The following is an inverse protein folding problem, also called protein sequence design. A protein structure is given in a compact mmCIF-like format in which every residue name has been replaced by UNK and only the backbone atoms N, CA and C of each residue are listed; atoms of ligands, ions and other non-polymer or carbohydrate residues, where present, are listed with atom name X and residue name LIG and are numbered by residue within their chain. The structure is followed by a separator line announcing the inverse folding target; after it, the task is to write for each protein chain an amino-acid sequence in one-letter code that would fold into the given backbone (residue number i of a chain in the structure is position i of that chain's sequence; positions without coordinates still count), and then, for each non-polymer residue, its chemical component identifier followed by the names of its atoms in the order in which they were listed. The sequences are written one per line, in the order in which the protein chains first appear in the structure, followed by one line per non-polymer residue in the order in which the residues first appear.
data_IF_137282208433
#
_entry.id   IF_137282208433
#
_cell.length_a   1.000
_cell.length_b   1.000
_cell.length_c   1.000
_cell.angle_alpha   90.00
_cell.angle_beta   90.00
_cell.angle_gamma   90.00
#
_symmetry.space_group_name_H-M   'P 1'
#
loop_
_entity.id
_entity.type
_entity.pdbx_description
1 polymer ?
#
# COMPACT_ATOMS: atom_id res chain seq x y z
N UNK A 1 -3.24 29.24 7.94
CA UNK A 1 -2.43 28.16 8.59
C UNK A 1 -2.66 26.97 7.03
N UNK A 2 -1.57 26.30 6.22
CA UNK A 2 -1.82 25.77 5.85
C UNK A 2 -2.41 24.12 6.49
N UNK A 3 -3.63 24.06 5.93
CA UNK A 3 -4.25 23.07 6.77
C UNK A 3 -3.95 21.47 6.30
N UNK A 4 -2.78 21.29 5.15
CA UNK A 4 -2.53 19.67 4.97
C UNK A 4 -1.26 19.66 6.18
N UNK A 5 -0.64 20.84 6.64
CA UNK A 5 0.32 20.63 7.84
C UNK A 5 -0.50 20.38 8.99
N UNK A 6 -2.14 20.08 9.18
CA UNK A 6 -2.65 20.02 10.34
C UNK A 6 -2.89 18.49 10.68
N UNK A 7 -2.63 17.86 11.65
CA UNK A 7 -2.55 16.25 11.66
C UNK A 7 -4.08 16.01 11.79
N UNK A 8 -4.44 14.73 10.82
CA UNK A 8 -5.46 13.85 11.21
C UNK A 8 -6.07 14.17 12.23
N UNK A 9 -7.30 14.26 12.81
CA UNK A 9 -7.96 14.06 14.02
C UNK A 9 -8.28 12.47 14.10
N UNK A 10 -7.63 12.14 15.22
CA UNK A 10 -7.68 11.20 15.72
C UNK A 10 -9.16 10.15 16.42
N UNK A 11 -10.10 9.83 15.97
CA UNK A 11 -11.23 9.46 16.32
C UNK A 11 -11.41 8.40 17.14
N UNK A 12 -11.82 8.41 18.35
CA UNK A 12 -12.04 6.93 18.96
C UNK A 12 -13.25 6.67 18.97
N UNK A 13 -14.14 5.26 18.83
CA UNK A 13 -15.61 5.53 18.84
C UNK A 13 -16.26 6.10 17.85
N UNK A 14 -16.22 5.95 16.49
CA UNK A 14 -16.91 6.16 15.30
C UNK A 14 -18.19 6.68 15.27
N UNK A 15 -18.93 7.75 15.06
CA UNK A 15 -20.01 7.87 14.99
C UNK A 15 -20.67 7.40 13.42
N UNK A 16 -21.97 7.69 13.21
CA UNK A 16 -22.75 7.15 12.09
C UNK A 16 -22.23 7.51 10.82
N UNK A 17 -21.28 9.06 10.84
CA UNK A 17 -21.10 9.20 9.55
C UNK A 17 -19.88 8.12 9.12
N UNK A 18 -19.25 7.43 9.55
CA UNK A 18 -18.14 6.66 9.29
C UNK A 18 -18.71 5.16 9.52
N UNK A 19 -20.46 4.62 9.24
CA UNK A 19 -20.64 3.66 9.15
C UNK A 19 -20.54 2.86 7.43
N UNK A 20 -20.57 1.78 7.76
CA UNK A 20 -20.49 1.32 5.93
C UNK A 20 -21.21 1.60 4.79
N UNK A 21 -22.84 2.00 5.48
CA UNK A 21 -23.83 2.62 4.64
C UNK A 21 -23.49 4.22 3.95
N UNK A 22 -22.10 4.57 4.56
CA UNK A 22 -22.50 5.70 4.19
C UNK A 22 -21.15 5.58 3.31
N UNK A 23 -20.14 5.09 3.27
CA UNK A 23 -18.77 4.77 2.04
C UNK A 23 -19.16 4.06 0.79
N UNK A 24 -19.08 5.27 0.22
CA UNK A 24 -19.18 4.55 -1.52
C UNK A 24 -17.93 4.16 -1.90
N UNK A 25 -16.55 4.50 -1.21
CA UNK A 25 -15.04 3.81 -1.64
C UNK A 25 -14.46 3.04 -0.45
N UNK A 26 -13.55 2.14 -0.86
CA UNK A 26 -12.53 1.60 0.18
C UNK A 26 -11.68 0.70 -0.64
N UNK A 27 -10.68 1.22 -0.14
CA UNK A 27 -8.97 0.22 -0.48
C UNK A 27 -7.88 0.45 0.06
N UNK A 28 -7.21 -0.49 -0.66
CA UNK A 28 -5.40 -0.06 -0.16
C UNK A 28 -4.98 -0.52 1.02
N UNK A 29 -5.18 -1.80 1.39
CA UNK A 29 -5.63 -2.25 3.05
C UNK A 29 -4.38 -2.34 3.58
N UNK A 30 -3.76 -2.35 4.73
CA UNK A 30 -2.47 -3.05 5.41
C UNK A 30 -3.02 -3.37 6.29
N UNK A 31 -2.26 -4.79 7.12
CA UNK A 31 -2.21 -5.78 8.18
C UNK A 31 -0.78 -5.53 9.11
N UNK A 32 -1.01 -5.96 10.35
CA UNK A 32 -0.12 -5.87 11.17
C UNK A 32 -0.74 -6.87 12.07
N UNK A 33 0.68 -7.89 12.56
CA UNK A 33 0.36 -9.09 13.77
C UNK A 33 0.86 -8.34 15.09
N UNK A 34 0.36 -8.58 16.26
CA UNK A 34 0.88 -8.55 17.28
C UNK A 34 1.00 -9.64 18.34
N UNK A 35 2.21 -9.91 18.54
CA UNK A 35 2.84 -11.43 19.41
C UNK A 35 1.91 -12.26 20.17
N UNK A 36 0.80 -11.50 20.46
CA UNK A 36 -0.50 -12.49 21.08
C UNK A 36 -1.37 -12.70 20.26
N UNK A 37 -1.38 -12.94 19.09
CA UNK A 37 -1.91 -12.83 17.38
C UNK A 37 -3.04 -11.98 17.02
N UNK A 38 -3.12 -10.93 17.80
CA UNK A 38 -4.22 -10.08 17.41
C UNK A 38 -3.54 -9.51 16.35
N UNK A 39 -4.66 -9.40 15.57
CA UNK A 39 -4.34 -8.54 14.11
C UNK A 39 -5.10 -7.40 14.12
N UNK A 40 -4.35 -6.50 13.49
CA UNK A 40 -4.60 -5.44 13.33
C UNK A 40 -4.80 -4.77 11.83
N UNK A 41 -6.01 -4.31 11.43
CA UNK A 41 -6.06 -3.40 9.29
C UNK A 41 -6.23 -2.63 9.43
N UNK A 42 -5.80 -2.12 8.40
CA UNK A 42 -6.00 -0.49 8.04
C UNK A 42 -6.41 -0.21 7.31
N UNK A 43 -6.95 0.65 5.98
CA UNK A 43 -7.58 0.45 4.87
C UNK A 43 -7.90 2.91 4.81
N UNK A 44 -8.06 3.01 4.08
CA UNK A 44 -8.58 4.36 3.39
C UNK A 44 -10.08 3.98 2.52
N UNK A 45 -10.69 5.13 3.06
CA UNK A 45 -12.58 4.91 2.08
C UNK A 45 -12.75 6.25 2.58
N UNK A 46 -14.56 6.55 2.32
CA UNK A 46 -15.21 7.55 2.84
C UNK A 46 -15.37 7.91 1.09
N UNK A 47 -15.94 9.12 1.30
CA UNK A 47 -16.23 9.73 -0.13
C UNK A 47 -16.93 9.14 -0.82
N UNK A 48 -17.04 9.55 -2.42
CA UNK A 48 -17.37 8.50 -3.40
C UNK A 48 -16.17 7.61 -4.49
N UNK A 49 -15.20 7.94 -4.14
CA UNK A 49 -14.02 7.37 -4.73
C UNK A 49 -12.68 8.14 -3.78
N UNK A 50 -11.65 7.89 -4.89
CA UNK A 50 -10.37 8.72 -4.53
C UNK A 50 -10.70 10.26 -4.18
N UNK A 51 -11.18 10.94 -3.35
CA UNK A 51 -11.20 12.31 -3.27
C UNK A 51 -11.00 13.12 -1.74
N UNK A 52 -11.27 14.21 -1.93
CA UNK A 52 -10.82 15.12 -0.19
C UNK A 52 -11.55 14.75 0.45
N UNK A 53 -12.53 13.75 0.60
CA UNK A 53 -13.51 13.68 1.59
C UNK A 53 -13.02 12.30 2.45
N UNK A 54 -12.03 11.43 1.79
CA UNK A 54 -11.03 9.96 2.33
C UNK A 54 -10.61 10.43 3.39
N UNK A 55 -10.91 9.18 4.19
CA UNK A 55 -9.88 9.03 5.65
C UNK A 55 -9.63 8.01 6.00
N UNK A 56 -8.61 7.73 6.97
CA UNK A 56 -8.28 6.31 7.70
C UNK A 56 -8.84 5.61 8.48
N UNK A 57 -9.35 4.10 8.31
CA UNK A 57 -9.82 3.23 9.21
C UNK A 57 -9.07 2.09 9.99
N UNK A 58 -9.08 1.81 11.03
CA UNK A 58 -8.45 0.62 11.66
C UNK A 58 -9.53 -0.29 12.49
N UNK A 59 -9.25 -0.94 12.39
CA UNK A 59 -9.96 -2.05 12.85
C UNK A 59 -8.98 -3.08 13.68
N UNK A 60 -9.36 -3.82 14.57
CA UNK A 60 -8.69 -5.05 15.17
C UNK A 60 -9.73 -6.22 15.31
N UNK A 61 -8.90 -7.29 15.22
CA UNK A 61 -9.45 -8.71 15.67
C UNK A 61 -8.93 -9.89 16.65
N UNK A 62 -9.03 -10.26 17.80
CA UNK A 62 -8.39 -11.88 18.33
C UNK A 62 -8.35 -12.14 17.74
N UNK A 63 -8.95 -13.07 16.49
CA UNK A 63 -9.18 -14.31 15.68
C UNK A 63 -9.15 -13.54 14.11
N UNK A 64 -9.91 -14.30 13.35
CA UNK A 64 -10.04 -13.81 11.66
C UNK A 64 -10.94 -12.93 11.94
N UNK A 65 -12.08 -12.89 12.43
CA UNK A 65 -13.34 -12.09 12.51
C UNK A 65 -12.87 -10.89 12.53
N UNK A 66 -12.58 -9.66 11.79
CA UNK A 66 -12.76 -8.31 11.97
C UNK A 66 -14.31 -7.88 12.50
N UNK A 67 -14.31 -6.89 13.71
CA UNK A 67 -15.31 -5.98 13.91
C UNK A 67 -15.19 -4.81 13.59
N UNK A 68 -16.51 -3.84 13.00
CA UNK A 68 -16.02 -2.25 12.54
C UNK A 68 -15.00 -1.89 13.26
N UNK A 69 -14.97 -0.71 12.61
CA UNK A 69 -13.37 0.18 12.49
C UNK A 69 -13.44 0.83 13.90
N UNK A 70 -12.30 0.99 15.11
CA UNK A 70 -12.27 1.11 16.00
C UNK A 70 -11.68 2.72 16.26
N UNK A 71 -11.03 3.02 14.90
CA UNK A 71 -10.42 4.24 15.21
C UNK A 71 -10.21 4.54 14.00
N UNK A 72 -10.65 6.40 13.50
CA UNK A 72 -10.78 6.94 12.22
C UNK A 72 -9.29 7.64 12.52
N UNK A 73 -8.66 7.86 11.06
CA UNK A 73 -8.07 9.89 10.96
C UNK A 73 -8.58 10.46 9.98
N UNK A 74 -9.16 11.40 10.33
CA UNK A 74 -10.17 12.29 9.34
C UNK A 74 -9.31 13.65 9.65
N UNK A 75 -8.76 14.52 8.33
CA UNK A 75 -7.87 15.39 8.51
C UNK A 75 -9.32 16.66 8.48
N UNK A 76 -8.82 17.72 8.80
CA UNK A 76 -9.84 18.92 8.43
C UNK A 76 -10.27 19.66 7.32
N UNK A 77 -11.59 20.10 6.93
CA UNK A 77 -11.28 20.55 5.55
C UNK A 77 -11.22 19.77 4.06
N UNK A 78 -10.18 20.30 3.25
CA UNK A 78 -10.46 19.52 2.19
C UNK A 78 -9.40 19.21 2.07
N UNK A 79 -8.97 18.06 3.29
CA UNK A 79 -7.61 17.34 3.22
C UNK A 79 -8.16 15.88 3.15
N UNK A 80 -7.47 15.18 2.43
CA UNK A 80 -7.93 13.59 2.25
C UNK A 80 -6.49 12.84 3.40
N UNK A 81 -7.03 12.11 4.16
CA UNK A 81 -5.98 11.37 4.68
C UNK A 81 -6.18 9.81 3.90
N UNK A 82 -4.79 9.27 3.25
CA UNK A 82 -4.71 7.91 2.60
C UNK A 82 -3.74 7.16 2.43
N UNK A 83 -3.56 5.72 1.82
CA UNK A 83 -2.52 5.31 2.30
C UNK A 83 -1.88 4.77 3.31
N UNK A 84 -2.64 3.98 4.09
CA UNK A 84 -2.27 3.44 5.81
C UNK A 84 -1.51 2.33 5.20
N UNK A 85 -0.05 2.46 5.98
CA UNK A 85 0.59 1.32 6.39
C UNK A 85 0.66 1.08 8.16
N UNK A 86 0.23 0.01 8.01
CA UNK A 86 0.54 -1.10 9.37
C UNK A 86 1.86 -1.52 9.92
N UNK A 87 2.55 -1.35 10.52
CA UNK A 87 4.09 -1.73 11.04
C UNK A 87 4.24 -1.84 12.72
N UNK A 88 4.28 -3.52 12.61
CA UNK A 88 5.62 -3.58 14.37
C UNK A 88 6.87 -3.79 13.74
N UNK A 89 6.88 -2.47 15.01
CA UNK A 89 8.44 -2.16 15.03
C UNK A 89 9.15 -3.17 15.74
N UNK A 90 10.37 -2.92 15.99
CA UNK A 90 11.36 -4.40 16.41
C UNK A 90 10.95 -4.15 17.99
N UNK A 91 10.85 -3.35 18.34
CA UNK A 91 10.56 -3.52 20.15
C UNK A 91 9.00 -3.44 20.30
N UNK A 92 8.53 -4.11 19.43
CA UNK A 92 6.82 -4.62 19.22
C UNK A 92 5.94 -3.66 19.82
N UNK A 93 6.43 -2.55 19.11
CA UNK A 93 5.31 -1.25 19.18
C UNK A 93 4.37 -1.25 17.65
N UNK A 94 2.97 -1.09 17.92
CA UNK A 94 2.64 -0.93 16.36
C UNK A 94 2.57 0.29 16.16
N UNK A 95 2.90 0.92 14.70
CA UNK A 95 2.79 2.43 13.97
C UNK A 95 2.11 2.10 12.84
N UNK A 96 0.92 2.95 13.09
CA UNK A 96 0.16 3.29 12.01
C UNK A 96 1.25 4.87 11.24
N UNK A 97 1.32 4.79 9.78
CA UNK A 97 1.66 5.20 8.78
C UNK A 97 0.75 5.86 8.10
N UNK A 98 0.35 7.35 7.46
CA UNK A 98 -0.89 7.82 7.17
C UNK A 98 -0.48 9.05 5.75
N UNK A 99 -0.89 8.94 4.63
CA UNK A 99 -0.94 10.04 3.93
C UNK A 99 -1.67 11.66 3.82
N UNK A 100 -1.06 12.62 3.86
CA UNK A 100 -2.21 14.08 3.56
C UNK A 100 -1.62 14.17 2.70
N UNK A 101 -2.95 15.07 1.77
CA UNK A 101 -2.65 15.85 0.90
C UNK A 101 -4.19 16.99 0.41
N UNK A 102 -3.90 18.29 0.63
CA UNK A 102 -4.70 19.02 0.17
C UNK A 102 -5.87 17.85 -1.04
N UNK A 103 -7.10 17.77 -1.44
CA UNK A 103 -7.79 17.31 -2.24
C UNK A 103 -6.82 16.10 -3.04
N UNK A 104 -7.10 15.56 -3.91
CA UNK A 104 -6.34 14.24 -4.78
C UNK A 104 -4.96 14.07 -4.35
N UNK A 105 -3.99 15.45 -4.54
CA UNK A 105 -2.61 15.50 -5.07
C UNK A 105 -2.16 16.81 -4.59
N UNK A 106 -1.40 17.75 -3.89
CA UNK A 106 -1.07 19.31 -3.89
C UNK A 106 0.10 19.26 -4.41
N UNK A 107 0.81 18.11 -5.10
CA UNK A 107 2.35 17.74 -5.35
C UNK A 107 3.35 17.52 -4.48
N UNK A 108 2.99 17.73 -2.59
CA UNK A 108 3.74 17.46 -1.31
C UNK A 108 3.92 16.24 -0.88
N UNK A 109 2.70 16.04 -0.28
CA UNK A 109 1.47 15.04 0.52
C UNK A 109 2.52 15.51 1.76
N UNK A 110 2.18 14.28 2.83
CA UNK A 110 2.54 14.38 4.21
C UNK A 110 1.97 12.85 4.67
N UNK A 111 3.35 12.28 4.93
CA UNK A 111 3.77 11.40 5.96
C UNK A 111 3.19 11.50 7.02
N UNK A 112 2.55 10.66 8.24
CA UNK A 112 2.01 11.10 9.16
C UNK A 112 2.64 10.08 9.94
N UNK A 113 2.53 9.85 11.44
CA UNK A 113 2.67 8.35 11.95
C UNK A 113 1.89 8.99 13.35
N UNK A 114 1.53 7.89 13.72
CA UNK A 114 1.57 7.31 15.32
C UNK A 114 1.52 6.23 15.73
N UNK A 115 2.13 5.94 16.63
CA UNK A 115 2.06 4.20 17.66
C UNK A 115 1.41 3.98 18.85
N UNK A 116 1.45 2.86 18.97
CA UNK A 116 1.20 2.22 20.89
C UNK A 116 2.13 1.09 21.10
N UNK A 117 1.97 1.68 22.32
CA UNK A 117 3.30 0.40 23.47
C UNK A 117 2.33 -0.37 23.01
N UNK A 118 1.09 -0.71 23.52
CA UNK A 118 0.29 -2.73 23.90
C UNK A 118 -0.53 -2.35 22.68
N UNK A 119 0.02 -3.10 21.32
CA UNK A 119 -0.82 -3.61 20.46
C UNK A 119 -1.22 -4.80 20.49
N UNK A 120 -1.47 -5.47 21.74
CA UNK A 120 -1.85 -6.53 22.04
C UNK A 120 -3.41 -6.74 22.63
N UNK A 121 -3.86 -5.35 23.65
CA UNK A 121 -5.10 -4.92 23.57
C UNK A 121 -6.14 -4.10 22.63
N UNK A 122 -6.97 -4.73 22.87
CA UNK A 122 -8.75 -3.69 21.54
C UNK A 122 -8.86 -2.63 21.44
N UNK A 123 -8.48 -1.80 22.26
CA UNK A 123 -8.33 -0.62 22.58
C UNK A 123 -7.08 -0.16 23.73
N UNK A 124 -6.14 0.06 22.72
CA UNK A 124 -4.80 0.87 23.18
C UNK A 124 -4.58 2.43 23.17
N UNK A 125 -3.89 3.05 23.97
CA UNK A 125 -3.68 4.26 24.06
C UNK A 125 -2.42 4.67 22.85
N UNK A 126 -2.56 5.60 21.91
CA UNK A 126 -2.27 6.25 20.68
C UNK A 126 -0.84 7.07 20.87
N UNK A 127 -0.05 7.73 20.24
CA UNK A 127 0.62 8.91 20.41
C UNK A 127 0.01 9.52 20.19
N UNK A 128 0.55 11.14 20.10
CA UNK A 128 0.36 12.36 19.55
C UNK A 128 0.44 11.92 18.00
N UNK A 129 -0.23 12.67 17.14
CA UNK A 129 0.74 12.81 15.64
C UNK A 129 1.76 13.53 15.53
N UNK A 130 2.97 12.69 14.47
CA UNK A 130 3.94 13.42 14.38
C UNK A 130 4.05 13.45 12.45
N UNK A 131 4.62 14.63 11.95
CA UNK A 131 4.75 14.64 10.89
C UNK A 131 5.80 14.19 10.75
N UNK A 132 6.69 12.96 9.56
CA UNK A 132 7.47 12.60 9.22
C UNK A 132 8.31 13.07 8.29
N UNK A 133 7.77 13.12 6.68
CA UNK A 133 8.17 13.75 5.72
C UNK A 133 7.03 13.77 4.63
N UNK A 134 7.55 14.82 3.17
CA UNK A 134 6.29 14.92 2.18
C UNK A 134 6.88 13.59 1.79
N UNK A 135 5.55 13.27 0.89
CA UNK A 135 5.36 12.32 -0.20
C UNK A 135 4.30 11.19 0.15
N UNK A 136 4.44 9.93 -0.27
CA UNK A 136 3.22 9.11 0.14
C UNK A 136 4.18 7.70 0.66
N UNK A 137 3.31 7.25 1.21
CA UNK A 137 4.02 5.75 2.07
C UNK A 137 2.97 5.09 2.13
N UNK A 138 2.63 4.13 1.35
CA UNK A 138 1.94 2.86 1.84
C UNK A 138 2.27 1.55 2.24
N UNK A 139 3.52 1.26 2.12
CA UNK A 139 4.50 0.21 2.66
C UNK A 139 5.10 0.27 3.87
N UNK A 140 5.35 -1.07 4.08
CA UNK A 140 5.96 -1.32 5.66
C UNK A 140 7.25 -0.50 5.69
N UNK A 141 7.39 -0.32 6.89
CA UNK A 141 9.22 -0.35 6.71
C UNK A 141 10.10 -1.04 7.44
N UNK A 142 11.28 -0.79 6.65
CA UNK A 142 12.31 -2.17 7.04
C UNK A 142 13.05 -1.80 8.34
N UNK A 143 12.97 -3.12 9.14
CA UNK A 143 13.86 -2.44 9.99
C UNK A 143 15.05 -3.42 9.92
N UNK A 144 16.30 -2.87 9.59
CA UNK A 144 17.74 -3.62 9.23
C UNK A 144 18.03 -4.37 10.81
N UNK A 145 19.22 -5.18 10.75
CA UNK A 145 19.99 -6.01 11.00
C UNK A 145 20.75 -4.78 11.71
N UNK A 146 21.35 -3.71 12.05
CA UNK A 146 22.10 -3.08 12.58
C UNK A 146 20.93 -2.13 13.48
N UNK A 147 19.83 -2.79 13.24
CA UNK A 147 18.96 -1.39 14.21
C UNK A 147 18.47 -0.36 12.87
N UNK A 148 18.82 -0.09 12.19
CA UNK A 148 18.46 1.52 11.28
C UNK A 148 17.12 0.54 10.92
N UNK A 149 15.79 1.89 11.01
CA UNK A 149 14.73 1.79 10.02
C UNK A 149 14.87 2.39 9.05
N UNK A 150 14.59 2.01 7.43
CA UNK A 150 14.28 2.33 6.07
C UNK A 150 12.86 2.74 5.85
N UNK A 151 12.22 4.02 5.30
CA UNK A 151 10.73 3.48 5.40
C UNK A 151 10.94 3.95 3.74
N UNK A 152 10.08 3.58 3.17
CA UNK A 152 9.60 3.94 1.44
C UNK A 152 8.81 5.04 1.45
N UNK A 153 9.10 6.03 0.82
CA UNK A 153 7.93 7.30 0.66
C UNK A 153 8.37 7.34 -0.81
N UNK A 154 7.12 7.56 -1.78
CA UNK A 154 7.58 7.92 -3.07
C UNK A 154 6.95 9.57 -2.87
N UNK A 155 7.73 10.09 -3.49
CA UNK A 155 7.47 11.49 -4.48
C UNK A 155 7.00 11.86 -5.77
N UNK A 156 5.49 11.73 -5.85
CA UNK A 156 4.97 11.65 -7.10
C UNK A 156 5.05 11.80 -8.52
N UNK A 157 5.32 11.72 -9.44
CA UNK A 157 5.91 12.92 -10.35
C UNK A 157 4.56 13.95 -10.45
N UNK A 158 4.75 14.86 -11.12
CA UNK A 158 3.83 16.18 -11.28
C UNK A 158 2.74 16.27 -12.41
N UNK A 159 2.56 15.17 -12.75
CA UNK A 159 1.18 15.01 -14.02
C UNK A 159 0.43 14.71 -12.98
N UNK A 160 0.51 13.99 -11.69
CA UNK A 160 -1.13 13.43 -10.91
C UNK A 160 -1.44 14.75 -10.09
N UNK A 161 -0.94 15.91 -10.33
CA UNK A 161 -1.56 16.96 -9.49
C UNK A 161 -2.80 17.69 -9.76
N UNK A 162 -3.59 17.42 -9.34
CA UNK A 162 -4.73 17.59 -9.90
C UNK A 162 -5.39 18.77 -9.15
N UNK A 163 -5.80 19.67 -9.16
CA UNK A 163 -5.83 20.79 -7.83
C UNK A 163 -7.34 21.73 -8.75
N UNK A 164 -8.28 21.30 -8.16
CA UNK A 164 -9.44 22.93 -8.04
C UNK A 164 -9.05 24.05 -8.00
N UNK A 165 -8.11 24.36 -6.93
CA UNK A 165 -7.26 25.67 -6.56
C UNK A 165 -5.55 25.12 -6.80
N UNK A 166 -5.34 25.91 -7.76
CA UNK A 166 -3.62 25.94 -7.47
C UNK A 166 -2.46 26.73 -6.91
N UNK A 167 -3.94 27.58 -5.86
CA UNK A 167 -2.71 28.14 -4.74
C UNK A 167 -2.60 27.16 -3.75
N UNK A 168 -2.97 26.22 -3.45
CA UNK A 168 -2.97 24.88 -2.80
C UNK A 168 -1.54 24.09 -3.34
N UNK A 169 -1.41 24.34 -4.36
CA UNK A 169 0.11 23.46 -5.05
C UNK A 169 1.36 23.98 -4.12
N UNK A 170 2.19 22.56 -3.65
CA UNK A 170 3.07 22.91 -3.45
C UNK A 170 3.98 21.95 -3.98
N UNK A 171 4.86 23.02 -4.77
CA UNK A 171 6.95 22.29 -5.24
C UNK A 171 7.38 21.93 -3.95
N UNK A 172 8.35 20.70 -4.21
CA UNK A 172 9.19 20.46 -3.48
C UNK A 172 10.95 20.62 -4.02
N UNK A 173 11.24 20.48 -2.95
CA UNK A 173 12.79 20.55 -3.47
C UNK A 173 13.58 19.28 -3.70
N UNK A 174 12.70 18.10 -3.34
CA UNK A 174 13.61 16.85 -3.32
C UNK A 174 13.05 16.44 -4.51
N UNK A 175 13.85 15.43 -5.21
CA UNK A 175 14.08 14.69 -6.18
C UNK A 175 12.08 14.37 -5.94
N UNK A 176 11.87 14.09 -7.08
CA UNK A 176 10.45 13.21 -7.44
C UNK A 176 10.65 11.77 -7.55
N UNK A 177 10.82 10.93 -6.68
CA UNK A 177 11.70 9.81 -7.11
C UNK A 177 10.96 8.72 -5.97
N UNK A 178 11.46 7.59 -5.61
CA UNK A 178 11.02 6.54 -4.92
C UNK A 178 12.06 7.00 -3.61
N UNK A 179 12.23 7.88 -2.47
CA UNK A 179 12.71 8.34 -1.94
C UNK A 179 13.00 7.29 -0.48
N UNK A 180 13.96 7.19 -0.07
CA UNK A 180 14.30 6.14 1.25
C UNK A 180 14.73 7.25 2.78
N UNK A 181 13.66 7.37 3.32
CA UNK A 181 13.74 7.75 4.85
C UNK A 181 14.28 6.96 5.40
N UNK A 182 15.24 7.19 6.78
CA UNK A 182 15.53 6.46 7.51
C UNK A 182 15.66 7.44 8.99
N UNK A 183 15.44 6.39 10.24
CA UNK A 183 15.76 6.55 11.53
C UNK A 183 16.41 5.56 12.61
N UNK A 184 17.28 5.85 12.97
CA UNK A 184 18.36 5.28 13.56
C UNK A 184 17.97 5.49 15.39
N UNK A 185 17.24 5.84 15.97
CA UNK A 185 16.58 5.89 17.01
C UNK A 185 15.29 5.71 17.62
N UNK A 186 14.90 4.37 17.28
CA UNK A 186 13.66 4.12 17.04
C UNK A 186 12.70 5.08 16.72
N UNK A 187 12.88 5.40 15.63
CA UNK A 187 11.64 6.65 15.12
C UNK A 187 11.39 7.75 16.03
N UNK A 188 12.16 8.25 16.40
CA UNK A 188 12.22 9.42 17.31
C UNK A 188 12.92 10.75 16.50
N UNK A 189 13.19 10.39 15.53
CA UNK A 189 14.24 11.61 14.64
C UNK A 189 13.97 10.76 13.10
N UNK A 190 13.94 11.54 12.03
CA UNK A 190 13.93 10.87 10.08
C UNK A 190 14.61 11.95 9.71
N UNK A 191 15.48 11.28 8.31
CA UNK A 191 15.97 11.99 7.32
C UNK A 191 15.91 11.21 6.57
N UNK A 192 16.07 12.09 5.21
CA UNK A 192 16.24 11.35 4.32
C UNK A 192 17.79 10.57 3.72
N UNK A 193 17.80 9.40 3.43
CA UNK A 193 18.99 9.46 3.41
C UNK A 193 19.50 8.66 2.06
N UNK A 194 18.39 8.40 0.86
CA UNK A 194 18.96 7.71 -0.27
C UNK A 194 17.54 7.75 -1.14
N UNK A 195 17.74 7.43 -2.64
CA UNK A 195 16.07 7.12 -3.18
C UNK A 195 17.15 6.13 -4.11
N UNK A 196 15.45 5.26 -4.66
CA UNK A 196 16.08 4.35 -5.53
C UNK A 196 15.64 5.09 -7.06
N UNK A 197 17.43 4.79 -7.60
CA UNK A 197 17.87 5.94 -9.18
C UNK A 197 16.85 5.07 -9.99
N UNK A 198 16.09 5.59 -10.69
CA UNK A 198 15.01 5.64 -12.24
C UNK A 198 15.30 6.58 -13.35
N UNK A 199 15.85 5.57 -14.18
CA UNK A 199 15.72 6.37 -15.26
C UNK A 199 15.10 6.46 -16.60
N UNK A 200 13.80 6.21 -15.97
CA UNK A 200 12.25 6.45 -16.87
C UNK A 200 11.38 7.76 -16.32
N UNK A 201 10.84 8.35 -17.16
CA UNK A 201 9.72 9.16 -16.45
C UNK A 201 8.62 8.08 -16.28
N UNK A 202 8.50 8.23 -14.70
CA UNK A 202 7.24 7.51 -14.09
C UNK A 202 5.89 8.13 -14.71
N UNK A 203 4.65 7.17 -14.89
CA UNK A 203 3.24 7.54 -14.78
C UNK A 203 2.69 6.93 -13.34
N UNK A 204 3.00 5.72 -12.93
CA UNK A 204 2.74 5.43 -11.98
C UNK A 204 3.61 5.76 -10.73
N UNK A 205 2.57 5.66 -9.70
CA UNK A 205 3.38 5.64 -7.81
C UNK A 205 4.24 4.59 -8.02
N UNK A 206 5.68 5.05 -7.77
CA UNK A 206 6.73 3.81 -7.07
C UNK A 206 6.61 2.93 -6.06
N UNK A 207 5.39 2.74 -5.43
CA UNK A 207 5.12 2.46 -4.31
C UNK A 207 5.76 0.93 -3.62
N UNK A 208 7.33 1.37 -3.45
CA UNK A 208 8.87 0.55 -3.46
C UNK A 208 8.24 0.19 -2.09
N UNK A 209 9.37 -1.48 -2.05
CA UNK A 209 9.47 -2.02 -0.70
C UNK A 209 10.74 -2.46 -0.86
N UNK A 210 11.09 -2.75 0.66
CA UNK A 210 12.45 -2.60 0.46
C UNK A 210 13.16 -4.02 1.40
N UNK A 211 13.71 -5.20 0.94
CA UNK A 211 13.99 -6.11 1.99
C UNK A 211 15.13 -6.70 2.32
N UNK A 212 15.86 -6.82 3.41
CA UNK A 212 17.11 -7.20 3.85
C UNK A 212 17.90 -8.75 3.40
N UNK A 213 18.48 -8.70 2.35
CA UNK A 213 18.85 -10.29 2.07
C UNK A 213 20.04 -10.97 3.21
N UNK A 214 20.85 -10.11 3.20
CA UNK A 214 21.75 -10.28 4.35
C UNK A 214 22.36 -8.95 5.00
N UNK A 215 22.95 -9.09 6.18
CA UNK A 215 23.62 -7.71 6.58
C UNK A 215 23.80 -6.88 5.49
N UNK A 216 23.08 -5.65 5.69
CA UNK A 216 24.00 -4.40 4.40
C UNK A 216 23.69 -4.95 3.29
N UNK A 217 23.52 -6.21 2.68
CA UNK A 217 22.74 -6.21 1.30
C UNK A 217 21.31 -6.41 1.08
N UNK A 218 20.97 -4.93 0.31
CA UNK A 218 19.47 -4.78 0.66
C UNK A 218 18.74 -5.04 -0.99
N UNK A 219 17.74 -5.16 -1.58
CA UNK A 219 16.95 -5.46 -2.47
C UNK A 219 15.67 -4.49 -2.35
N UNK A 220 15.30 -3.53 -3.28
CA UNK A 220 14.84 -2.44 -3.60
C UNK A 220 13.75 -2.77 -4.31
N UNK A 221 12.32 -3.01 -4.63
CA UNK A 221 11.76 -3.51 -5.01
C UNK A 221 10.37 -2.23 -5.68
N UNK A 222 9.85 -1.94 -6.87
CA UNK A 222 9.69 -1.08 -7.30
C UNK A 222 8.29 -1.85 -8.64
N UNK A 223 6.87 -0.69 -7.96
CA UNK A 223 6.35 -0.93 -9.34
C UNK A 223 6.79 0.27 -10.36
N UNK A 224 6.61 -0.72 -11.56
CA UNK A 224 6.63 0.10 -12.94
C UNK A 224 5.58 -0.36 -13.97
N UNK A 225 5.26 0.58 -15.19
CA UNK A 225 4.88 0.49 -16.29
C UNK A 225 4.95 -1.15 -17.07
N UNK A 226 6.16 -1.74 -16.54
CA UNK A 226 6.29 -3.21 -17.14
C UNK A 226 6.78 -3.93 -16.21
N UNK A 227 6.28 -4.05 -15.18
CA UNK A 227 5.93 -5.03 -13.57
C UNK A 227 6.54 -4.32 -13.04
N UNK A 228 7.40 -5.72 -12.28
CA UNK A 228 8.19 -5.39 -11.25
C UNK A 228 9.72 -4.66 -11.42
N UNK A 229 10.30 -3.40 -10.77
CA UNK A 229 11.68 -3.20 -10.71
C UNK A 229 12.22 -3.75 -9.91
N UNK A 230 13.93 -3.72 -9.82
CA UNK A 230 14.31 -4.33 -8.96
C UNK A 230 16.14 -3.20 -8.84
N UNK A 231 16.51 -2.95 -7.84
CA UNK A 231 17.51 -1.94 -7.67
C UNK A 231 18.50 -2.73 -6.10
N UNK A 232 19.44 -2.96 -6.15
CA UNK A 232 20.37 -3.30 -4.83
C UNK A 232 20.57 -2.50 -4.46
N UNK A 233 21.33 -2.70 -2.62
CA UNK A 233 22.55 -1.66 -2.36
C UNK A 233 23.30 -2.83 -1.51
N UNK A 234 24.56 -2.53 -1.22
CA UNK A 234 25.99 -3.27 -1.01
C UNK A 234 26.49 -2.56 0.44
N UNK A 235 25.51 -1.07 0.61
CA UNK A 235 25.87 -0.70 1.71
C UNK A 235 25.02 -0.06 2.69
N UNK A 236 24.01 -0.64 3.36
CA UNK A 236 22.61 -0.41 3.80
C UNK A 236 21.99 0.49 3.45
N UNK A 237 21.85 0.59 1.93
CA UNK A 237 20.96 1.56 1.56
C UNK A 237 21.54 3.05 1.53
N UNK A 238 22.81 2.93 1.66
CA UNK A 238 22.78 4.22 1.04
C UNK A 238 23.32 4.93 -0.20
N UNK A 239 23.64 3.68 -1.45
CA UNK A 239 23.40 3.65 -2.52
C UNK A 239 23.17 2.85 -3.26
N UNK A 240 22.67 3.02 -4.27
CA UNK A 240 21.78 2.01 -4.75
C UNK A 240 22.27 1.74 -6.86
N UNK A 241 21.89 0.55 -7.17
CA UNK A 241 22.46 0.41 -8.36
C UNK A 241 21.04 0.62 -9.27
N UNK A 242 21.55 0.23 -10.45
CA UNK A 242 20.40 1.11 -11.57
C UNK A 242 19.28 -0.16 -11.60
N UNK A 243 18.00 0.46 -11.66
CA UNK A 243 16.92 0.14 -12.00
C UNK A 243 16.58 -1.11 -12.81
N UNK A 244 16.62 -2.44 -12.95
CA UNK A 244 16.45 -3.11 -13.85
C UNK A 244 15.04 -4.19 -13.73
N UNK A 245 14.64 -4.78 -14.31
CA UNK A 245 13.30 -5.52 -14.81
C UNK A 245 13.21 -6.45 -13.85
N UNK A 246 12.79 -7.03 -13.18
CA UNK A 246 12.89 -8.20 -12.31
C UNK A 246 11.65 -9.21 -12.75
N UNK A 247 12.46 -10.30 -13.26
CA UNK A 247 11.26 -11.31 -14.27
C UNK A 247 11.22 -12.56 -13.56
N UNK A 248 11.43 -12.34 -12.27
CA UNK A 248 11.57 -14.19 -11.28
C UNK A 248 9.90 -13.98 -10.91
N UNK A 249 9.46 -12.86 -10.99
CA UNK A 249 8.13 -13.23 -10.43
C UNK A 249 7.09 -12.43 -11.61
N UNK A 250 6.05 -13.58 -12.01
CA UNK A 250 5.31 -12.97 -13.01
C UNK A 250 4.46 -11.94 -12.39
N UNK A 251 4.33 -10.50 -12.82
CA UNK A 251 2.99 -9.21 -12.09
C UNK A 251 2.67 -8.82 -13.18
N UNK A 252 1.52 -8.49 -13.44
CA UNK A 252 1.31 -7.42 -14.34
C UNK A 252 1.76 -6.14 -13.94
N UNK A 253 2.00 -4.99 -14.78
CA UNK A 253 1.96 -3.66 -15.09
C UNK A 253 1.47 -3.05 -13.97
N UNK A 254 2.49 -1.19 -13.11
CA UNK A 254 1.36 -0.48 -12.69
C UNK A 254 -0.03 -1.14 -11.57
N UNK A 255 0.96 -2.20 -11.25
CA UNK A 255 0.05 -2.55 -9.84
C UNK A 255 0.84 -3.23 -8.60
N UNK A 256 0.40 -2.76 -7.53
CA UNK A 256 0.80 -2.60 -6.22
C UNK A 256 1.13 -4.56 -5.98
N UNK A 257 2.22 -4.58 -5.52
CA UNK A 257 2.08 -6.52 -5.36
C UNK A 257 3.35 -5.87 -3.34
N UNK A 258 3.18 -7.11 -2.53
CA UNK A 258 3.75 -7.10 -1.37
C UNK A 258 5.12 -8.09 -1.65
N UNK A 259 6.38 -8.08 -0.89
CA UNK A 259 7.43 -8.38 -0.95
C UNK A 259 8.42 -8.60 0.62
N UNK A 260 8.26 -10.16 1.31
CA UNK A 260 9.10 -9.64 2.76
C UNK A 260 10.00 -10.78 2.89
N UNK A 261 10.77 -10.92 3.59
CA UNK A 261 11.66 -12.21 3.96
C UNK A 261 10.61 -12.67 4.70
N UNK A 262 10.31 -13.47 5.29
CA UNK A 262 9.85 -14.68 6.38
C UNK A 262 10.46 -14.96 7.10
N UNK A 263 10.46 -15.80 8.40
CA UNK A 263 10.93 -16.42 9.68
C UNK A 263 12.01 -17.14 9.20
N UNK A 264 11.30 -18.25 8.13
CA UNK A 264 11.57 -19.43 7.20
C UNK A 264 12.92 -19.13 6.79
N UNK A 265 13.86 -17.27 6.38
CA UNK A 265 14.73 -16.88 5.56
C UNK A 265 13.99 -16.80 3.97
N UNK A 266 12.73 -17.59 3.45
CA UNK A 266 12.55 -17.39 2.39
C UNK A 266 11.87 -16.23 2.07
N UNK A 267 11.86 -15.67 0.84
CA UNK A 267 11.03 -14.59 0.61
C UNK A 267 9.56 -14.69 -0.37
N UNK A 268 9.04 -14.04 0.42
CA UNK A 268 7.37 -14.24 -0.29
C UNK A 268 7.32 -12.78 -0.59
N UNK A 269 6.45 -13.09 -2.14
CA UNK A 269 6.02 -12.39 -3.24
C UNK A 269 4.45 -12.19 -3.44
N UNK A 270 3.87 -11.14 -3.39
CA UNK A 270 2.27 -11.47 -2.89
C UNK A 270 2.05 -10.16 -4.26
N UNK A 271 1.39 -11.15 -5.55
CA UNK A 271 0.89 -9.83 -6.63
C UNK A 271 0.16 -10.54 -7.50
N UNK A 272 -0.57 -9.81 -8.24
CA UNK A 272 -1.55 -10.16 -9.27
C UNK A 272 -0.57 -11.11 -10.50
N UNK A 273 -1.23 -12.36 -10.79
CA UNK A 273 -0.82 -13.04 -12.23
C UNK A 273 -2.00 -13.66 -13.32
N UNK A 274 -2.48 -12.84 -13.84
CA UNK A 274 -3.75 -13.39 -14.23
C UNK A 274 -3.37 -14.13 -15.50
N UNK A 275 -3.94 -14.74 -16.49
CA UNK A 275 -4.03 -15.95 -17.22
C UNK A 275 -3.80 -14.93 -18.51
N UNK A 276 -3.24 -15.45 -19.26
CA UNK A 276 -2.94 -14.95 -20.62
C UNK A 276 -4.32 -14.08 -21.65
N UNK A 277 -4.70 -14.95 -21.50
CA UNK A 277 -5.85 -14.50 -22.50
C UNK A 277 -7.46 -14.00 -22.07
N UNK A 278 -6.94 -13.43 -20.75
CA UNK A 278 -8.46 -12.57 -20.27
C UNK A 278 -9.16 -11.87 -21.28
N UNK A 279 -8.82 -11.46 -22.10
CA UNK A 279 -9.41 -9.89 -22.85
C UNK A 279 -8.23 -9.73 -24.27
N UNK A 280 -9.04 -9.28 -24.40
CA UNK A 280 -9.23 -8.56 -26.39
C UNK A 280 -8.31 -7.48 -25.21
N UNK A 281 -6.88 -7.19 -26.18
CA UNK A 281 -6.63 -5.32 -26.62
C UNK A 281 -7.11 -4.76 -27.29
N UNK A 282 -7.70 -3.36 -26.87
CA UNK A 282 -8.88 -2.30 -27.63
C UNK A 282 -7.85 -1.44 -28.15
N UNK A 283 -7.96 0.00 -28.59
CA UNK A 283 -7.22 0.83 -29.19
C UNK A 283 -6.93 2.21 -27.74
N UNK A 284 -7.65 2.14 -26.74
CA UNK A 284 -8.21 2.76 -25.58
C UNK A 284 -6.97 2.36 -24.25
N UNK A 285 -6.66 1.24 -25.16
CA UNK A 285 -5.85 0.24 -23.72
C UNK A 285 -4.49 0.69 -23.91
N UNK A 286 -4.15 1.42 -25.02
CA UNK A 286 -2.41 1.75 -24.96
C UNK A 286 -2.54 3.46 -24.57
N UNK A 287 -1.49 3.41 -23.85
CA UNK A 287 -0.77 5.09 -23.92
C UNK A 287 0.50 5.03 -24.55
N UNK A 288 0.78 6.38 -25.10
CA UNK A 288 2.68 6.20 -25.64
C UNK A 288 3.32 7.49 -24.23
N UNK A 289 4.27 6.55 -23.81
CA UNK A 289 5.23 6.85 -23.13
C UNK A 289 5.90 8.51 -23.67
N UNK A 290 6.47 9.64 -22.47
CA UNK A 290 7.37 10.36 -23.35
C UNK A 290 8.48 10.42 -24.06
N UNK A 291 8.89 8.70 -23.71
CA UNK A 291 10.61 8.71 -24.78
C UNK A 291 9.88 7.91 -25.96
N UNK A 292 8.19 7.98 -26.52
CA UNK A 292 7.33 7.80 -27.35
C UNK A 292 7.30 6.11 -27.24
N UNK A 293 7.80 5.42 -26.20
CA UNK A 293 6.85 3.83 -26.30
C UNK A 293 5.78 3.94 -26.53
N UNK A 294 5.08 2.90 -27.08
CA UNK A 294 3.92 2.90 -27.03
C UNK A 294 3.51 1.74 -26.43
N UNK A 295 2.67 1.36 -24.77
CA UNK A 295 2.63 0.49 -24.04
C UNK A 295 1.17 0.38 -23.63
N UNK A 296 0.57 -0.78 -23.09
CA UNK A 296 -0.94 -1.07 -22.58
C UNK A 296 -0.99 -0.74 -21.56
N UNK A 297 -1.72 0.42 -21.54
CA UNK A 297 -2.15 0.65 -19.60
C UNK A 297 -3.48 0.61 -19.12
N UNK A 298 -4.25 -0.06 -19.73
CA UNK A 298 -5.63 -0.69 -19.05
C UNK A 298 -5.48 -2.34 -19.23
N UNK A 299 -4.15 -2.70 -18.10
CA UNK A 299 -3.77 -4.07 -18.43
C UNK A 299 -4.86 -4.85 -17.94
N UNK A 300 -4.94 -6.26 -18.39
CA UNK A 300 -5.14 -7.67 -18.20
C UNK A 300 -5.95 -7.00 -16.63
N UNK A 301 -7.58 -7.05 -16.25
CA UNK A 301 -8.01 -6.52 -14.87
C UNK A 301 -7.36 -7.55 -13.82
N UNK A 302 -6.66 -6.54 -13.26
CA UNK A 302 -6.09 -7.19 -11.70
C UNK A 302 -6.81 -8.11 -11.53
N UNK A 303 -6.23 -9.13 -11.11
CA UNK A 303 -7.21 -10.65 -10.72
C UNK A 303 -6.19 -11.06 -10.37
N UNK A 304 -6.14 -12.47 -10.16
CA UNK A 304 -5.38 -13.35 -9.71
C UNK A 304 -4.06 -13.08 -8.23
N UNK A 305 -4.81 -12.94 -7.63
CA UNK A 305 -4.11 -12.48 -6.49
C UNK A 305 -2.91 -13.72 -5.86
N UNK A 306 -1.73 -13.84 -6.13
CA UNK A 306 -1.33 -15.20 -6.04
C UNK A 306 0.19 -14.86 -5.23
N UNK A 307 0.69 -15.97 -4.45
CA UNK A 307 1.46 -15.21 -3.44
C UNK A 307 2.42 -16.68 -3.82
N UNK A 308 3.87 -16.20 -4.42
CA UNK A 308 4.75 -17.11 -4.77
C UNK A 308 5.76 -16.98 -3.71
N UNK A 309 6.72 -18.21 -3.50
CA UNK A 309 7.52 -18.22 -3.06
C UNK A 309 8.92 -18.57 -3.07
N UNK A 310 10.12 -18.03 -2.88
CA UNK A 310 11.19 -18.41 -3.13
C UNK A 310 11.94 -18.37 -1.90
N UNK A 311 13.12 -19.80 -2.30
CA UNK A 311 14.11 -20.43 -1.62
C UNK A 311 16.12 -19.93 -1.70
N UNK A 312 15.66 -18.83 -2.31
CA UNK A 312 16.92 -18.27 -2.97
C UNK A 312 17.55 -16.80 -3.56
N UNK A 313 16.64 -16.31 -2.01
CA UNK A 313 16.61 -14.67 -2.17
C UNK A 313 16.59 -13.97 -3.23
N UNK A 314 15.19 -14.39 -4.03
CA UNK A 314 14.10 -13.72 -5.19
C UNK A 314 15.14 -14.40 -6.15
N UNK A 315 15.93 -15.06 -6.86
CA UNK A 315 16.49 -15.63 -7.81
C UNK A 315 15.42 -16.36 -8.61
N UNK A 316 14.91 -16.73 -8.23
CA UNK A 316 13.82 -17.68 -8.48
C UNK A 316 12.14 -17.88 -7.61
N UNK A 317 10.92 -18.12 -8.12
CA UNK A 317 9.70 -18.32 -7.52
C UNK A 317 8.83 -19.84 -7.99
N UNK A 318 9.81 -20.71 -7.38
CA UNK A 318 9.21 -22.21 -8.36
C UNK A 318 7.62 -22.33 -7.95
N UNK A 319 7.35 -21.86 -6.72
CA UNK A 319 5.84 -22.18 -6.04
C UNK A 319 5.21 -20.64 -6.29
N UNK A 320 3.86 -21.13 -5.74
CA UNK A 320 2.65 -19.89 -6.27
C UNK A 320 1.46 -20.70 -5.87
N UNK A 321 0.71 -19.85 -4.89
CA UNK A 321 -0.69 -20.33 -4.82
C UNK A 321 -1.69 -18.95 -5.03
N UNK A 322 -2.77 -19.41 -5.86
CA UNK A 322 -3.63 -18.33 -6.32
C UNK A 322 -4.28 -18.10 -5.15
N UNK A 323 -4.64 -17.15 -4.33
CA UNK A 323 -5.13 -16.50 -2.83
C UNK A 323 -6.32 -16.22 -3.38
N UNK A 324 -6.77 -15.32 -4.50
CA UNK A 324 -8.44 -15.31 -5.15
C UNK A 324 -8.12 -14.93 -6.45
N UNK A 325 -8.91 -15.68 -7.46
CA UNK A 325 -8.82 -15.98 -8.91
C UNK A 325 -9.99 -14.20 -9.50
N UNK A 326 -10.51 -13.89 -8.73
CA UNK A 326 -11.58 -13.22 -9.31
C UNK A 326 -10.60 -11.66 -9.64
N UNK A 327 -11.93 -10.94 -10.36
CA UNK A 327 -11.67 -10.06 -10.92
C UNK A 327 -11.18 -8.81 -9.94
N UNK A 328 -10.19 -7.58 -10.67
CA UNK A 328 -10.47 -6.08 -9.73
C UNK A 328 -9.93 -6.72 -7.87
N UNK A 329 -9.71 -7.64 -8.04
CA UNK A 329 -8.29 -7.86 -6.59
C UNK A 329 -7.01 -7.44 -6.85
N UNK A 330 -6.94 -6.86 -5.62
CA UNK A 330 -5.39 -5.87 -5.81
C UNK A 330 -4.82 -5.71 -4.60
N UNK A 331 -3.41 -5.08 -4.24
CA UNK A 331 -2.86 -3.94 -3.36
C UNK A 331 -3.13 -5.04 -1.86
N UNK A 332 -1.93 -6.13 -2.28
CA UNK A 332 -2.40 -7.13 -1.26
C UNK A 332 -0.56 -5.85 -0.61
N UNK A 333 -1.30 -6.88 1.05
CA UNK A 333 -0.24 -6.16 2.10
C UNK A 333 -0.03 -7.45 3.47
N UNK A 334 0.75 -8.07 3.72
CA UNK A 334 0.87 -9.27 5.03
C UNK A 334 1.59 -8.96 5.82
N UNK A 335 1.33 -9.77 6.48
CA UNK A 335 1.92 -10.27 8.45
C UNK A 335 2.36 -11.60 8.55
N UNK A 336 2.45 -11.71 9.58
CA UNK A 336 2.81 -13.53 9.62
C UNK A 336 2.58 -13.58 11.36
N UNK A 337 1.65 -14.20 11.71
CA UNK A 337 0.86 -14.75 12.61
C UNK A 337 2.18 -15.63 14.02
N UNK A 338 2.32 -15.23 14.92
CA UNK A 338 2.76 -16.20 15.94
C UNK A 338 3.07 -17.51 15.80
N UNK A 339 1.91 -18.48 15.28
CA UNK A 339 2.18 -19.98 14.64
C UNK A 339 2.67 -20.23 13.47
N UNK A 340 3.25 -19.14 12.72
CA UNK A 340 3.59 -18.88 11.76
C UNK A 340 2.91 -19.11 10.50
N UNK A 341 1.37 -19.05 10.63
CA UNK A 341 0.18 -18.65 9.42
C UNK A 341 0.68 -17.30 8.86
N UNK A 342 1.06 -17.29 7.58
CA UNK A 342 0.94 -16.18 6.59
C UNK A 342 -0.55 -15.46 6.48
N UNK A 343 -1.15 -13.81 6.86
CA UNK A 343 -2.42 -13.44 6.61
C UNK A 343 -2.18 -12.06 5.43
N UNK A 344 -2.39 -12.21 4.31
CA UNK A 344 -2.49 -11.40 3.06
C UNK A 344 -3.84 -10.81 3.18
N UNK A 345 -4.09 -9.41 3.13
CA UNK A 345 -5.08 -8.67 3.42
C UNK A 345 -4.99 -8.08 1.61
N UNK A 346 -6.02 -7.73 0.91
CA UNK A 346 -5.98 -6.90 -0.46
C UNK A 346 -7.61 -6.37 -0.39
N UNK A 347 -7.45 -5.40 -1.54
CA UNK A 347 -8.66 -4.94 -2.23
C UNK A 347 -9.47 -5.44 -2.66
N UNK A 348 -11.23 -5.50 -3.15
CA UNK A 348 -11.56 -6.15 -4.24
C UNK A 348 -12.97 -5.04 -4.72
N UNK A 349 -12.69 -4.52 -5.96
CA UNK A 349 -13.41 -3.46 -7.03
C UNK A 349 -13.80 -1.98 -5.90
N UNK A 350 -12.95 -1.17 -5.72
CA UNK A 350 -13.12 -0.18 -4.54
C UNK A 350 -14.34 0.66 -4.31
N UNK A 351 -15.54 0.74 -5.45
CA UNK A 351 -16.33 1.35 -5.38
C UNK A 351 -17.97 0.57 -5.99
N UNK A 352 -17.39 -0.84 -6.31
CA UNK A 352 -18.12 -1.73 -6.71
C UNK A 352 -18.85 -2.55 -5.57
N UNK A 353 -18.02 -3.41 -5.75
CA UNK A 353 -17.77 -4.31 -4.20
C UNK A 353 -17.75 -3.43 -2.98
N UNK A 354 -16.63 -2.99 -2.89
CA UNK A 354 -15.95 -2.58 -1.58
C UNK A 354 -15.53 -3.47 -0.61
N UNK A 355 -14.82 -3.95 -0.95
CA UNK A 355 -14.66 -5.56 0.15
C UNK A 355 -12.97 -5.09 0.21
N UNK A 356 -12.63 -4.93 1.44
CA UNK A 356 -11.23 -5.71 2.21
C UNK A 356 -11.32 -7.24 2.45
N UNK A 357 -10.52 -8.03 2.36
CA UNK A 357 -10.45 -9.61 2.43
C UNK A 357 -9.04 -9.45 3.12
N UNK A 358 -9.30 -10.62 3.27
CA UNK A 358 -7.69 -11.24 4.33
C UNK A 358 -7.72 -12.67 4.01
N UNK A 359 -6.81 -13.23 2.98
CA UNK A 359 -6.36 -14.62 3.27
C UNK A 359 -5.34 -14.95 4.39
N UNK A 360 -5.64 -16.57 5.03
CA UNK A 360 -4.47 -17.35 5.58
C UNK A 360 -4.25 -18.59 5.23
N UNK A 361 -2.93 -18.52 5.02
CA UNK A 361 -2.19 -19.46 4.39
C UNK A 361 -0.64 -19.96 5.30
N UNK A 362 -0.78 -20.69 4.96
CA UNK A 362 1.01 -21.06 5.26
C UNK A 362 2.54 -21.51 4.19
N UNK A 363 3.54 -21.78 4.21
CA UNK A 363 4.79 -21.60 3.06
C UNK A 363 4.38 -22.82 2.44
N UNK A 364 3.73 -24.14 3.27
CA UNK A 364 3.70 -25.50 3.18
C UNK A 364 2.26 -25.39 1.75
N UNK A 365 1.63 -24.42 2.32
CA UNK A 365 0.47 -24.60 1.18
C UNK A 365 0.67 -23.72 -0.31
N UNK A 366 1.74 -22.68 -0.46
CA UNK A 366 2.81 -22.00 -1.24
C UNK A 366 2.85 -22.98 -2.20
N UNK A 367 3.94 -23.95 -1.97
CA UNK A 367 4.50 -25.29 -2.15
C UNK A 367 3.88 -26.52 -2.52
N UNK A 368 2.32 -26.85 -2.15
CA UNK A 368 1.56 -27.72 -2.81
C UNK A 368 1.25 -26.53 -3.76
N UNK A 369 0.77 -25.51 -3.81
CA UNK A 369 0.31 -25.30 -4.66
C UNK A 369 -1.51 -24.92 -4.73
N UNK A 370 -1.86 -24.67 -6.29
CA UNK A 370 -2.81 -24.66 -6.39
C UNK A 370 -3.91 -23.43 -5.79
N UNK A 371 -5.07 -23.08 -5.77
CA UNK A 371 -6.02 -22.39 -5.54
C UNK A 371 -6.56 -22.21 -3.85
N UNK A 372 -6.02 -21.36 -3.17
CA UNK A 372 -6.25 -21.21 -1.59
C UNK A 372 -7.93 -21.36 -1.70
N UNK A 373 -8.30 -22.57 -0.74
CA UNK A 373 -9.96 -22.54 -0.10
C UNK A 373 -10.21 -21.96 0.00
N UNK A 374 -12.08 -21.59 -0.21
CA UNK A 374 -12.49 -20.34 -0.13
C UNK A 374 -12.43 -19.99 1.37
N UNK A 375 -13.12 -21.09 2.34
CA UNK A 375 -12.74 -20.95 3.49
C UNK A 375 -11.59 -20.92 4.76
N UNK A 376 -10.66 -20.05 4.01
CA UNK A 376 -9.37 -19.40 4.43
C UNK A 376 -9.44 -18.46 3.75
N UNK A 377 -10.60 -17.14 3.68
CA UNK A 377 -10.53 -16.12 3.10
C UNK A 377 -11.59 -15.75 3.74
N UNK A 378 -11.08 -14.55 4.05
CA UNK A 378 -12.59 -13.80 5.56
C UNK A 378 -12.50 -12.28 5.17
N UNK A 379 -13.91 -11.89 4.94
CA UNK A 379 -13.97 -10.20 4.82
C UNK A 379 -13.72 -9.72 6.27
N UNK A 380 -12.64 -8.74 5.98
CA UNK A 380 -12.54 -7.87 7.22
C UNK A 380 -13.24 -6.49 6.78
N UNK A 381 -13.63 -5.80 5.67
CA UNK A 381 -14.90 -5.12 6.10
C UNK A 381 -14.80 -5.05 4.86
N UNK A 382 -17.12 -4.62 4.47
CA UNK A 382 -17.62 -3.92 3.68
C UNK A 382 -17.99 -2.60 3.44
N UNK A 383 -17.60 -2.05 2.67
CA UNK A 383 -18.41 -0.43 2.70
C UNK A 383 -19.78 -0.73 2.01
N UNK A 384 -21.16 -0.55 1.66
CA UNK A 384 -22.22 -0.49 1.34
C UNK A 384 -22.95 0.75 1.08
N UNK A 385 -22.20 1.86 0.88
CA UNK A 385 -22.74 2.94 0.08
C UNK A 385 -22.82 3.30 -1.30
N UNK A 386 -24.22 3.82 -1.43
CA UNK A 386 -24.48 3.94 -3.23
C UNK A 386 -24.05 5.17 -3.53
N UNK A 387 -23.38 5.23 -4.74
CA UNK A 387 -23.71 7.14 -5.29
C UNK A 387 -24.78 7.34 -5.65
N UNK A 388 -24.79 8.54 -5.85
CA UNK A 388 -26.35 9.59 -5.91
C UNK A 388 -25.86 9.67 -7.41
N UNK A 389 -27.21 9.84 -8.27
CA UNK A 389 -27.08 10.21 -9.15
C UNK A 389 -26.13 11.14 -9.77
N UNK A 390 -26.38 12.27 -9.37
CA UNK A 390 -25.25 13.33 -9.51
C UNK A 390 -24.19 13.28 -9.70
N UNK A 391 -23.36 12.40 -7.86
CA UNK A 391 -22.15 11.90 -7.70
C UNK A 391 -21.79 10.87 -8.79
N UNK A 392 -22.34 10.61 -9.53
CA UNK A 392 -22.14 9.55 -10.67
C UNK A 392 -22.07 9.84 -12.11
N UNK A 393 -22.55 11.30 -12.00
CA UNK A 393 -22.45 11.77 -13.69
C UNK A 393 -20.92 12.61 -12.93
N UNK A 394 -20.91 13.47 -11.88
CA UNK A 394 -19.51 14.06 -11.51
C UNK A 394 -18.19 13.05 -12.03
N UNK A 395 -18.38 11.48 -11.30
CA UNK A 395 -17.91 10.61 -11.74
C UNK A 395 -17.11 10.54 -13.20
N UNK A 396 -18.06 10.04 -13.55
CA UNK A 396 -18.19 10.27 -15.17
C UNK A 396 -17.38 11.15 -15.97
N UNK A 397 -18.02 12.44 -15.44
CA UNK A 397 -17.55 13.64 -16.22
C UNK A 397 -15.74 13.50 -15.96
N UNK A 398 -15.27 13.28 -14.23
CA UNK A 398 -13.58 13.35 -13.90
C UNK A 398 -12.77 12.56 -14.31
N UNK A 399 -13.28 11.38 -14.07
CA UNK A 399 -12.91 9.92 -15.00
C UNK A 399 -12.65 10.12 -16.56
N UNK A 400 -13.02 11.40 -17.43
CA UNK A 400 -12.85 11.42 -18.43
C UNK A 400 -11.87 12.58 -18.11
N UNK A 401 -11.29 13.62 -17.49
CA UNK A 401 -10.48 14.57 -17.55
C UNK A 401 -9.17 13.66 -16.80
N UNK A 402 -9.34 12.88 -15.90
CA UNK A 402 -8.29 11.75 -15.95
C UNK A 402 -7.71 11.06 -16.75
N UNK A 403 -8.44 10.56 -17.39
CA UNK A 403 -7.31 9.50 -18.35
C UNK A 403 -7.72 9.79 -20.15
N UNK A 404 -8.21 11.22 -20.45
CA UNK A 404 -8.05 11.55 -21.50
C UNK A 404 -8.10 13.26 -21.72
#
# INVERSE_FOLDING_TARGET
MDQVLQAGKIIRNPDDRYSDNNRCFQGIPSIACASNGRLWAAWYGGGQWEDRDNYIMVASAAESAFGPPSMIIDPPGQVRAYDAALWMDPKERLWLFWSQSYDYFDGRSGVWAIYTENPKVSDPEWSDPVRICDGIMMNKPLGLSNGEWLLPVSLCPLHHVKLPDQSYFRETDKPREAIIMSSKDDGKTFYMKSYLPTDRPRYSGDEHMLVEISPGHLQGFLRTETGIGICESFDWGVTWTKEKIFSAFKHIPSSRFHVRKLPSGNLLMIGNDPPENKREVNENDWVILPNGDRIITSWRFRSHICAGLSMDNGRTFPYKLILDSRSDVAYPDACILPDGTIAAVYDRERTGEKEILMALFRENDIIQGNALNESSRFLVNKATGIWGEEAMKEHNKHMKQLFF
#
